data_IF_834256197899
#
_entry.id   IF_834256197899
#
_cell.length_a   1.000
_cell.length_b   1.000
_cell.length_c   1.000
_cell.angle_alpha   90.00
_cell.angle_beta   90.00
_cell.angle_gamma   90.00
#
_symmetry.space_group_name_H-M   'P 1'
#
loop_
_entity.id
_entity.type
_entity.pdbx_description
1 polymer ?
#
# COMPACT_ATOMS: atom_id res chain seq x y z
N UNK A 1 -5.92 -7.36 -8.24
CA UNK A 1 -5.90 -6.51 -6.56
C UNK A 1 -5.73 -7.45 -5.83
N UNK A 2 -5.01 -6.89 -4.44
CA UNK A 2 -4.75 -7.76 -3.46
C UNK A 2 -5.38 -6.74 -2.16
N UNK A 3 -5.96 -7.30 -1.09
CA UNK A 3 -7.28 -6.70 -0.45
C UNK A 3 -6.99 -7.33 0.94
N UNK A 4 -6.99 -7.21 2.25
CA UNK A 4 -6.99 -7.71 3.40
C UNK A 4 -6.00 -8.59 3.47
N UNK A 5 -4.20 -8.52 3.20
CA UNK A 5 -3.76 -9.32 3.33
C UNK A 5 -2.82 -8.21 4.60
N UNK A 6 -2.00 -9.09 5.89
CA UNK A 6 -1.04 -8.99 6.53
C UNK A 6 0.06 -9.03 6.42
N UNK A 7 0.67 -9.50 4.89
CA UNK A 7 1.71 -9.66 4.36
C UNK A 7 2.13 -10.06 2.84
N UNK A 8 2.76 -9.29 2.21
CA UNK A 8 3.34 -9.74 0.88
C UNK A 8 4.47 -11.19 0.88
N UNK A 9 3.63 -12.09 0.92
CA UNK A 9 4.53 -13.26 0.36
C UNK A 9 4.91 -13.76 -0.91
N UNK A 10 6.09 -14.38 -1.40
CA UNK A 10 6.37 -14.75 -2.21
C UNK A 10 5.24 -14.95 -3.72
N UNK A 11 3.92 -15.86 -3.44
CA UNK A 11 2.97 -16.08 -4.47
C UNK A 11 2.49 -14.73 -4.46
N UNK A 12 2.23 -13.84 -4.06
CA UNK A 12 1.76 -12.16 -4.20
C UNK A 12 2.62 -11.52 -5.32
N UNK A 13 3.98 -11.71 -4.89
CA UNK A 13 4.90 -10.95 -5.77
C UNK A 13 5.07 -11.48 -7.04
N UNK A 14 5.11 -12.81 -7.04
CA UNK A 14 5.43 -13.17 -8.70
C UNK A 14 3.39 -12.92 -9.37
N UNK A 15 2.65 -12.88 -8.36
CA UNK A 15 1.89 -12.44 -9.32
C UNK A 15 1.18 -11.04 -9.77
N UNK A 16 2.01 -10.32 -9.17
CA UNK A 16 2.10 -8.83 -9.11
C UNK A 16 2.98 -8.80 -10.12
N UNK A 17 3.99 -9.86 -10.50
CA UNK A 17 5.17 -9.47 -11.83
C UNK A 17 4.56 -9.17 -13.07
N UNK A 18 4.90 -7.87 -13.90
CA UNK A 18 4.34 -8.21 -15.29
C UNK A 18 2.64 -7.67 -15.21
N UNK A 19 2.44 -6.66 -14.60
CA UNK A 19 1.02 -5.99 -14.18
C UNK A 19 0.98 -5.01 -15.10
N UNK A 20 0.35 -4.34 -15.43
CA UNK A 20 0.12 -2.87 -16.08
C UNK A 20 -0.42 -1.84 -14.92
N UNK A 21 -0.95 -2.12 -14.29
CA UNK A 21 -1.69 -1.75 -12.44
C UNK A 21 -1.72 -2.56 -11.42
N UNK A 22 -1.46 -1.78 -10.46
CA UNK A 22 -1.40 -2.77 -9.20
C UNK A 22 -2.47 -2.13 -8.05
N UNK A 23 -3.57 -2.82 -7.83
CA UNK A 23 -4.41 -2.38 -6.64
C UNK A 23 -4.17 -3.08 -5.50
N UNK A 24 -3.40 -2.48 -4.65
CA UNK A 24 -2.79 -3.38 -3.20
C UNK A 24 -3.61 -2.03 -2.14
N UNK A 25 -3.95 -3.01 -0.73
CA UNK A 25 -4.14 -2.69 0.34
C UNK A 25 -3.08 -1.49 1.52
N UNK A 26 -3.23 -0.42 1.60
CA UNK A 26 -2.48 0.71 2.53
C UNK A 26 -3.55 1.05 3.32
N UNK A 27 -3.59 0.28 4.89
CA UNK A 27 -4.48 -0.17 5.59
C UNK A 27 -4.05 1.35 6.44
N UNK A 28 -3.24 1.18 7.27
CA UNK A 28 -2.55 2.11 8.43
C UNK A 28 -1.23 1.94 8.90
N UNK A 29 -0.54 3.18 8.98
CA UNK A 29 0.33 3.74 9.60
C UNK A 29 0.74 2.90 10.45
N UNK A 30 1.68 2.45 11.16
CA UNK A 30 2.52 1.84 12.41
C UNK A 30 2.50 2.76 13.61
N UNK A 31 2.68 3.86 13.30
CA UNK A 31 2.71 5.12 13.96
C UNK A 31 1.28 5.62 14.88
N UNK A 32 0.80 5.57 13.87
CA UNK A 32 -0.93 6.09 13.67
C UNK A 32 -1.94 5.13 14.43
N UNK A 33 -1.29 3.73 14.24
CA UNK A 33 -2.37 2.74 14.86
C UNK A 33 -1.50 3.04 16.70
N UNK A 34 -0.38 2.84 16.47
CA UNK A 34 -0.17 3.05 18.00
C UNK A 34 -0.78 3.96 18.29
N UNK A 35 -0.71 5.13 18.10
CA UNK A 35 -1.31 6.67 18.60
C UNK A 35 -2.20 6.52 18.52
N UNK A 36 -3.42 5.63 17.87
CA UNK A 36 -4.96 5.80 18.05
C UNK A 36 -5.54 5.46 19.48
N UNK A 37 -5.82 6.36 19.87
CA UNK A 37 -6.75 5.78 21.35
C UNK A 37 -7.86 5.35 21.22
N UNK A 38 -8.56 5.51 20.35
CA UNK A 38 -10.10 4.95 19.61
C UNK A 38 -9.90 3.10 19.89
N UNK A 39 -8.93 2.57 19.68
CA UNK A 39 -8.45 0.90 19.25
C UNK A 39 -8.12 0.98 20.66
N UNK A 40 -8.75 -0.23 20.91
CA UNK A 40 -8.10 -1.07 22.33
C UNK A 40 -6.59 -2.11 21.63
N UNK A 41 -5.75 -2.52 22.96
CA UNK A 41 -4.80 -2.92 22.81
C UNK A 41 -4.90 -4.41 21.45
N UNK A 42 -5.89 -5.57 21.87
CA UNK A 42 -6.22 -6.62 21.11
C UNK A 42 -6.70 -6.34 19.50
N UNK A 43 -7.47 -5.25 19.47
CA UNK A 43 -7.56 -4.75 18.18
C UNK A 43 -5.81 -3.95 17.17
N UNK A 44 -5.27 -3.23 18.02
CA UNK A 44 -4.23 -2.96 17.60
C UNK A 44 -3.22 -4.31 17.12
N UNK A 45 -3.48 -4.90 17.96
CA UNK A 45 -2.34 -6.59 17.80
C UNK A 45 -2.61 -7.34 16.92
N UNK A 46 -4.08 -7.51 16.21
CA UNK A 46 -4.71 -8.19 15.09
C UNK A 46 -4.43 -7.32 13.94
N UNK A 47 -4.41 -5.79 14.29
CA UNK A 47 -3.99 -5.27 12.68
C UNK A 47 -2.60 -5.27 12.40
N UNK A 48 -1.60 -5.56 13.46
CA UNK A 48 -0.40 -5.71 13.12
C UNK A 48 -0.26 -7.15 13.39
N UNK A 49 -0.81 -8.17 13.01
CA UNK A 49 -0.61 -9.65 13.10
C UNK A 49 -0.37 -9.41 11.06
N UNK A 50 0.68 -10.76 11.05
CA UNK A 50 0.43 -11.13 9.94
C UNK A 50 -0.56 -11.47 8.71
N UNK A 51 -1.70 -11.52 9.51
CA UNK A 51 -3.13 -12.00 9.41
C UNK A 51 -3.75 -10.68 8.86
N UNK A 52 -3.42 -9.72 9.57
CA UNK A 52 -3.74 -8.28 10.15
C UNK A 52 -4.21 -7.81 8.45
N UNK A 53 -3.97 -6.43 8.41
CA UNK A 53 -3.97 -5.53 7.23
C UNK A 53 -2.64 -5.08 6.89
N UNK A 54 -2.57 -4.84 5.18
CA UNK A 54 -1.04 -4.41 4.99
C UNK A 54 -1.11 -2.92 5.69
N UNK A 55 0.61 -2.55 6.63
CA UNK A 55 0.55 -1.10 6.65
C UNK A 55 1.40 -0.99 5.28
N UNK A 56 1.01 0.82 5.87
CA UNK A 56 2.16 1.57 4.36
C UNK A 56 3.71 1.35 4.71
N UNK A 57 4.00 1.23 5.81
CA UNK A 57 5.25 0.85 6.02
C UNK A 57 5.90 -0.38 5.20
N UNK A 58 5.11 -2.01 5.35
CA UNK A 58 5.25 -3.22 4.78
C UNK A 58 4.89 -2.86 3.48
N UNK A 59 3.89 -2.12 2.50
CA UNK A 59 4.29 -1.63 1.18
C UNK A 59 5.11 -0.83 0.70
N UNK A 60 5.72 0.17 1.65
CA UNK A 60 6.73 0.83 0.76
C UNK A 60 8.65 -0.08 0.68
N UNK A 61 8.62 -1.07 1.34
CA UNK A 61 9.15 -1.55 1.45
C UNK A 61 9.58 -2.65 0.36
N UNK A 62 7.77 -3.20 0.09
CA UNK A 62 7.80 -4.18 -1.04
C UNK A 62 8.04 -3.11 -2.15
N UNK A 63 7.61 -1.89 -2.37
CA UNK A 63 7.69 -1.04 -3.48
C UNK A 63 9.39 -0.75 -3.46
N UNK A 64 9.93 -0.77 -2.78
CA UNK A 64 11.01 -0.56 -2.83
C UNK A 64 12.07 -1.98 -3.15
N UNK A 65 12.21 -2.97 -2.63
CA UNK A 65 13.18 -3.98 -2.76
C UNK A 65 12.26 -5.30 -4.34
N UNK A 66 11.72 -5.25 -4.09
CA UNK A 66 10.52 -6.20 -4.75
C UNK A 66 9.36 -5.75 -6.05
N UNK A 67 9.01 -4.91 -5.65
CA UNK A 67 8.01 -4.47 -7.09
C UNK A 67 9.15 -4.37 -8.43
N UNK A 68 8.71 -5.06 -9.51
CA UNK A 68 8.98 -4.66 -10.60
C UNK A 68 9.32 -3.65 -11.73
N UNK A 69 8.26 -2.47 -11.14
CA UNK A 69 8.35 -1.62 -11.84
C UNK A 69 7.52 -1.73 -13.29
N UNK A 70 7.18 -3.05 -13.37
CA UNK A 70 6.13 -2.72 -14.90
C UNK A 70 4.42 -2.37 -14.67
N UNK A 71 4.39 -1.89 -13.52
CA UNK A 71 2.91 -1.56 -13.27
C UNK A 71 2.90 -0.08 -13.76
N UNK A 72 1.81 0.80 -14.20
CA UNK A 72 2.04 2.25 -14.74
C UNK A 72 1.03 3.23 -13.50
N UNK A 73 0.25 2.37 -13.09
CA UNK A 73 -0.57 2.47 -11.76
C UNK A 73 0.01 1.83 -10.46
N UNK A 74 -0.04 2.54 -9.65
CA UNK A 74 -0.51 1.83 -8.17
C UNK A 74 -1.89 2.83 -7.90
N UNK A 75 -2.45 1.93 -7.50
CA UNK A 75 -3.69 2.07 -6.72
C UNK A 75 -3.70 2.04 -5.09
N UNK A 76 -3.52 2.59 -3.98
CA UNK A 76 -3.48 2.29 -2.76
C UNK A 76 -5.25 1.90 -2.23
N UNK A 77 -5.67 1.05 -1.70
CA UNK A 77 -7.10 0.83 -1.30
C UNK A 77 -6.81 0.55 0.08
N UNK A 78 -8.57 0.08 0.66
CA UNK A 78 -8.33 0.49 2.13
C UNK A 78 -8.20 0.37 3.28
N UNK A 79 -8.29 2.44 2.65
CA UNK A 79 -6.83 2.97 3.91
C UNK A 79 -8.33 3.23 4.88
N UNK A 80 -7.44 3.30 6.26
CA UNK A 80 -8.24 3.20 7.64
C UNK A 80 -8.05 4.43 7.82
N UNK A 81 -9.70 5.22 8.33
CA UNK A 81 -9.89 6.42 8.17
C UNK A 81 -8.93 7.07 9.94
N UNK A 82 -8.92 5.97 10.43
CA UNK A 82 -8.64 6.24 12.09
C UNK A 82 -7.37 6.15 12.31
N UNK A 83 -6.92 5.34 11.84
CA UNK A 83 -5.20 4.56 11.88
C UNK A 83 -4.53 4.80 10.57
N UNK A 84 -4.92 5.52 9.77
CA UNK A 84 -3.93 6.13 8.66
C UNK A 84 -4.31 7.64 8.29
N UNK A 85 -3.10 8.28 7.52
CA UNK A 85 -3.93 9.60 6.62
C UNK A 85 -3.49 9.26 4.89
N UNK A 86 -4.54 9.22 3.90
CA UNK A 86 -4.25 9.07 2.67
C UNK A 86 -3.29 9.83 2.23
N UNK A 87 -2.77 10.83 2.76
CA UNK A 87 -1.84 11.88 2.29
C UNK A 87 -0.54 11.44 2.63
N UNK A 88 -0.60 11.25 3.76
CA UNK A 88 0.39 9.80 4.50
C UNK A 88 0.89 8.70 3.69
N UNK A 89 -0.05 7.93 3.16
CA UNK A 89 -0.22 6.83 2.63
C UNK A 89 0.35 7.00 1.00
N UNK A 90 0.34 8.04 0.13
CA UNK A 90 0.20 8.72 -0.94
C UNK A 90 1.96 8.77 -0.59
N UNK A 91 2.52 9.64 0.20
CA UNK A 91 3.70 10.11 0.35
C UNK A 91 4.63 8.85 0.13
N UNK A 92 4.27 8.31 1.63
CA UNK A 92 5.34 6.53 1.54
C UNK A 92 5.80 5.86 0.33
N UNK A 93 4.65 5.92 -0.38
CA UNK A 93 4.32 4.77 -1.97
C UNK A 93 5.63 5.80 -2.73
N UNK A 94 5.36 6.81 -2.70
CA UNK A 94 5.85 7.78 -4.07
C UNK A 94 7.40 8.14 -3.22
N UNK A 95 7.52 8.03 -2.03
CA UNK A 95 8.94 8.03 -1.86
C UNK A 95 9.58 6.77 -1.80
N UNK A 96 8.91 5.91 -1.72
CA UNK A 96 9.46 4.36 -1.55
C UNK A 96 9.83 4.24 -3.13
N UNK A 97 8.76 4.28 -4.19
CA UNK A 97 9.05 4.23 -5.71
C UNK A 97 10.21 5.36 -6.17
N UNK A 98 10.68 6.51 -5.61
CA UNK A 98 12.05 7.54 -5.86
C UNK A 98 13.15 6.87 -5.43
N UNK A 99 13.30 6.13 -4.56
CA UNK A 99 14.27 5.29 -4.03
C UNK A 99 14.37 4.06 -4.34
N UNK A 100 14.03 3.82 -5.46
CA UNK A 100 14.70 2.55 -5.98
C UNK A 100 15.87 3.34 -6.62
N UNK A 101 16.52 2.68 -7.18
CA UNK A 101 17.72 2.40 -8.16
C UNK A 101 16.99 2.71 -9.70
N UNK A 102 17.48 4.07 -10.91
CA UNK A 102 17.24 3.85 -11.62
C UNK A 102 17.03 2.13 -12.60
N UNK A 103 16.99 1.72 -12.78
CA UNK A 103 17.04 0.44 -13.49
C UNK A 103 15.48 0.36 -13.87
N UNK A 104 14.32 0.95 -13.38
CA UNK A 104 13.01 0.78 -13.89
C UNK A 104 12.21 1.83 -13.92
N UNK A 105 11.18 1.83 -14.40
CA UNK A 105 10.48 2.86 -15.59
C UNK A 105 10.20 3.62 -14.24
N UNK A 106 10.14 5.22 -14.18
CA UNK A 106 10.37 6.35 -13.40
C UNK A 106 8.48 6.78 -12.87
N UNK A 107 7.88 6.32 -13.94
CA UNK A 107 6.63 6.96 -14.58
C UNK A 107 5.11 6.58 -13.69
N UNK A 108 5.89 5.71 -12.19
CA UNK A 108 4.47 5.27 -11.48
C UNK A 108 3.38 6.04 -11.42
N UNK A 109 2.16 6.18 -11.46
CA UNK A 109 1.64 6.97 -10.90
C UNK A 109 0.86 6.27 -9.76
N UNK A 110 0.94 7.44 -8.38
CA UNK A 110 0.19 6.27 -7.20
C UNK A 110 -1.04 7.12 -7.08
N UNK A 111 -2.01 6.48 -7.22
CA UNK A 111 -3.22 6.91 -6.50
C UNK A 111 -3.86 6.45 -5.01
N UNK A 112 -4.35 7.06 -4.43
CA UNK A 112 -5.34 6.81 -2.98
C UNK A 112 -7.02 6.62 -3.13
N UNK A 113 -7.55 5.22 -3.27
CA UNK A 113 -8.88 5.48 -3.51
C UNK A 113 -9.30 5.66 -2.44
N UNK A 114 -10.47 6.70 -2.52
CA UNK A 114 -11.63 7.39 -1.55
C UNK A 114 -12.78 6.11 -1.26
N UNK A 115 -13.36 5.97 -0.18
CA UNK A 115 -14.43 5.89 0.18
C UNK A 115 -15.79 6.59 -0.01
N UNK A 116 -15.21 7.84 -0.75
CA UNK A 116 -16.67 9.18 -1.22
C UNK A 116 -16.43 9.30 -2.55
N UNK A 117 -15.52 8.66 -3.36
CA UNK A 117 -15.51 9.26 -4.50
C UNK A 117 -14.44 8.06 -5.39
N UNK A 118 -14.94 7.54 -6.47
CA UNK A 118 -14.51 7.00 -7.20
C UNK A 118 -13.10 7.15 -7.33
N UNK A 119 -12.63 6.29 -7.74
CA UNK A 119 -10.92 6.70 -8.68
C UNK A 119 -11.26 7.12 -10.22
N UNK A 120 -10.70 8.48 -10.73
CA UNK A 120 -10.49 7.97 -12.06
C UNK A 120 -10.36 6.71 -12.95
N UNK A 121 -10.71 7.06 -14.11
CA UNK A 121 -10.76 6.17 -15.15
C UNK A 121 -9.10 6.05 -15.32
N UNK A 122 -8.74 4.48 -15.43
CA UNK A 122 -7.47 4.16 -15.50
C UNK A 122 -7.21 3.39 -16.78
N UNK A 123 -6.76 3.90 -17.91
CA UNK A 123 -6.01 3.43 -19.21
C UNK A 123 -5.04 3.00 -19.11
N UNK A 124 -4.82 1.83 -19.78
CA UNK A 124 -3.33 0.94 -19.57
C UNK A 124 -3.14 0.67 -21.13
#
# INVERSE_FOLDING_TARGET
TLMDFGHINDGIKMALEGCAAVIIESNHSRDMLRACSLYTWDLKQRILSQVGHLSNEDLSDWLQSDFDGSASHVVLAHVSQRANDPHLARLMAETALKMRPPLFRADTKVTVSSHRQPTEWISF
#
